data_IF_477807361720
#
_entry.id   IF_477807361720
#
_cell.length_a   1.000
_cell.length_b   1.000
_cell.length_c   1.000
_cell.angle_alpha   90.00
_cell.angle_beta   90.00
_cell.angle_gamma   90.00
#
_symmetry.space_group_name_H-M   'P 1'
#
loop_
_entity.id
_entity.type
_entity.pdbx_description
1 polymer ?
#
# COMPACT_ATOMS: atom_id res chain seq x y z
N UNK A 1 4.55 39.56 -17.14
CA UNK A 1 4.68 40.04 -15.30
C UNK A 1 6.07 39.85 -15.12
N UNK A 2 7.12 40.36 -14.57
CA UNK A 2 8.43 39.89 -13.91
C UNK A 2 8.10 39.50 -12.12
N UNK A 3 8.27 38.23 -11.85
CA UNK A 3 7.97 37.90 -10.81
C UNK A 3 8.50 38.65 -9.52
N UNK A 4 8.58 39.31 -8.45
CA UNK A 4 8.98 40.03 -7.52
C UNK A 4 9.84 39.09 -6.81
N UNK A 5 10.65 39.50 -6.19
CA UNK A 5 11.37 38.60 -5.14
C UNK A 5 10.52 38.10 -3.83
N UNK A 6 9.50 39.07 -3.60
CA UNK A 6 8.48 38.73 -2.39
C UNK A 6 7.62 37.77 -2.87
N UNK A 7 7.68 37.40 -3.98
CA UNK A 7 6.77 36.00 -4.63
C UNK A 7 7.30 34.93 -4.01
N UNK A 8 8.67 35.05 -4.39
CA UNK A 8 9.75 33.96 -4.51
C UNK A 8 9.81 33.21 -2.87
N UNK A 9 9.96 34.85 -1.95
CA UNK A 9 9.93 33.99 -0.28
C UNK A 9 8.61 33.75 0.13
N UNK A 10 7.73 34.62 -0.29
CA UNK A 10 5.93 33.57 -0.11
C UNK A 10 5.99 32.13 -0.59
N UNK A 11 6.40 32.20 -1.72
CA UNK A 11 6.51 30.79 -2.06
C UNK A 11 7.01 29.58 -1.30
N UNK A 12 8.46 30.33 -0.73
CA UNK A 12 9.13 29.28 0.34
C UNK A 12 8.46 29.37 1.41
N UNK A 13 7.80 30.62 1.73
CA UNK A 13 7.23 30.66 3.15
C UNK A 13 5.98 29.56 3.06
N UNK A 14 5.48 29.26 2.06
CA UNK A 14 4.61 28.46 1.98
C UNK A 14 5.06 26.97 2.51
N UNK A 15 5.80 26.78 1.25
CA UNK A 15 6.51 25.27 1.16
C UNK A 15 7.02 24.98 2.44
N UNK A 16 8.04 25.80 3.45
CA UNK A 16 8.14 25.45 4.90
C UNK A 16 7.04 25.12 5.71
N UNK A 17 5.84 26.23 5.73
CA UNK A 17 4.64 25.60 6.60
C UNK A 17 3.95 24.50 6.01
N UNK A 18 4.08 23.98 4.64
CA UNK A 18 3.59 22.78 4.53
C UNK A 18 4.31 21.49 4.71
N UNK A 19 5.51 21.57 4.80
CA UNK A 19 7.10 20.91 5.06
C UNK A 19 6.70 20.60 6.73
N UNK A 20 6.45 21.83 7.70
CA UNK A 20 5.94 21.77 9.12
C UNK A 20 4.79 21.23 9.41
N UNK A 21 4.04 21.68 9.05
CA UNK A 21 2.99 20.78 9.31
C UNK A 21 2.42 19.26 8.89
N UNK A 22 3.38 18.64 8.03
CA UNK A 22 3.72 17.22 7.61
C UNK A 22 4.70 16.64 8.87
N UNK A 23 5.30 17.31 9.50
CA UNK A 23 6.38 17.31 10.47
C UNK A 23 6.01 16.73 11.33
N UNK A 24 4.65 17.75 11.74
CA UNK A 24 4.20 18.38 13.07
C UNK A 24 3.07 17.02 13.27
N UNK A 25 2.63 16.72 12.42
CA UNK A 25 1.32 15.47 12.05
C UNK A 25 2.33 14.68 11.96
N UNK A 26 3.05 13.99 11.31
CA UNK A 26 3.93 12.82 11.61
C UNK A 26 4.45 12.08 13.61
N UNK A 27 4.89 13.22 13.80
CA UNK A 27 5.25 13.27 15.22
C UNK A 27 4.18 12.88 16.24
N UNK A 28 3.27 13.84 16.23
CA UNK A 28 2.06 13.94 16.37
C UNK A 28 1.70 12.56 16.16
N UNK A 29 1.70 11.77 15.64
CA UNK A 29 1.15 10.17 15.27
C UNK A 29 1.70 9.59 16.14
N UNK A 30 3.25 9.34 16.28
CA UNK A 30 4.36 8.43 16.94
C UNK A 30 3.99 8.22 18.05
N UNK A 31 2.94 9.51 19.08
CA UNK A 31 3.12 9.68 20.42
C UNK A 31 1.37 8.71 21.24
N UNK A 32 0.60 8.27 19.53
CA UNK A 32 -0.64 8.00 20.07
C UNK A 32 -0.40 6.57 20.08
N UNK A 33 -0.59 5.59 21.30
CA UNK A 33 -0.75 4.46 21.76
C UNK A 33 -2.23 3.85 21.27
N UNK A 34 -2.65 4.40 19.77
CA UNK A 34 -3.51 3.54 18.94
C UNK A 34 -3.16 2.04 19.24
N UNK A 35 -3.88 1.23 20.33
CA UNK A 35 -3.28 -0.25 19.77
C UNK A 35 -3.62 -1.02 18.45
N UNK A 36 -2.30 -1.31 17.66
CA UNK A 36 -2.12 -1.22 16.47
C UNK A 36 -3.42 -1.79 15.84
N UNK A 37 -3.98 -1.11 15.00
CA UNK A 37 -4.61 -1.47 13.71
C UNK A 37 -4.71 -2.95 13.83
N UNK A 38 -5.62 -3.55 14.00
CA UNK A 38 -5.76 -4.95 14.04
C UNK A 38 -5.24 -5.77 12.72
N UNK A 39 -3.98 -6.26 12.76
CA UNK A 39 -3.43 -7.04 11.95
C UNK A 39 -4.24 -8.10 11.08
N UNK A 40 -4.71 -7.40 10.24
CA UNK A 40 -5.87 -8.23 9.40
C UNK A 40 -5.22 -9.46 9.81
N UNK A 41 -6.20 -10.29 10.65
CA UNK A 41 -5.95 -11.44 11.13
C UNK A 41 -5.95 -12.47 9.93
N UNK A 42 -4.81 -13.49 9.78
CA UNK A 42 -5.07 -14.68 8.49
C UNK A 42 -6.30 -15.52 8.31
N UNK A 43 -7.09 -15.31 9.49
CA UNK A 43 -8.30 -16.22 9.57
C UNK A 43 -9.56 -14.90 9.47
N UNK A 44 -9.64 -13.99 9.49
CA UNK A 44 -10.83 -13.36 9.52
C UNK A 44 -11.97 -13.70 8.73
N UNK A 45 -11.69 -14.59 7.92
CA UNK A 45 -13.07 -15.40 7.20
C UNK A 45 -13.67 -16.46 8.51
N UNK A 46 -12.95 -17.04 9.69
CA UNK A 46 -13.29 -17.61 10.23
C UNK A 46 -13.96 -17.06 11.36
N UNK A 47 -13.51 -15.64 11.69
CA UNK A 47 -14.07 -14.80 12.90
C UNK A 47 -15.22 -13.91 12.35
N UNK A 48 -15.28 -13.68 11.34
CA UNK A 48 -16.45 -13.30 10.81
C UNK A 48 -17.77 -14.15 10.63
N UNK A 49 -17.58 -15.70 10.63
CA UNK A 49 -18.33 -16.41 10.20
C UNK A 49 -19.05 -16.87 11.82
N UNK A 50 -17.73 -16.93 12.62
CA UNK A 50 -18.09 -16.67 14.21
C UNK A 50 -18.74 -15.71 14.61
N UNK A 51 -18.46 -14.54 14.50
CA UNK A 51 -19.58 -13.83 14.51
C UNK A 51 -20.91 -13.70 14.29
N UNK A 52 -20.99 -13.80 12.70
CA UNK A 52 -22.56 -14.18 11.98
C UNK A 52 -23.24 -14.62 12.79
N UNK A 53 -22.52 -16.62 12.97
CA UNK A 53 -23.27 -17.20 13.57
C UNK A 53 -23.91 -17.53 15.34
N UNK A 54 -23.29 -16.49 15.91
CA UNK A 54 -23.30 -15.77 17.66
C UNK A 54 -24.32 -14.21 17.19
N UNK A 55 -24.25 -13.98 16.38
CA UNK A 55 -25.07 -12.85 16.19
C UNK A 55 -26.69 -12.73 15.93
N UNK A 56 -26.46 -13.56 14.51
CA UNK A 56 -28.18 -13.84 14.44
C UNK A 56 -28.42 -15.60 14.15
N UNK A 57 -29.60 -15.61 14.13
CA UNK A 57 -30.15 -17.32 14.39
C UNK A 57 -30.14 -17.51 13.33
N UNK A 58 -29.38 -18.50 12.72
CA UNK A 58 -29.09 -18.75 11.04
C UNK A 58 -29.67 -20.09 10.49
N UNK A 59 -30.65 -20.30 9.98
CA UNK A 59 -31.02 -21.92 9.15
C UNK A 59 -29.97 -22.02 9.26
N UNK A 60 -29.84 -24.00 8.72
CA UNK A 60 -29.09 -24.25 8.08
C UNK A 60 -28.78 -24.30 6.77
N UNK A 61 -29.60 -23.25 6.37
CA UNK A 61 -29.34 -23.06 4.22
C UNK A 61 -29.24 -21.67 4.28
N UNK A 62 -29.07 -21.24 5.54
CA UNK A 62 -28.76 -19.40 5.65
C UNK A 62 -27.37 -19.45 5.76
N UNK A 63 -26.54 -20.52 7.28
CA UNK A 63 -25.40 -20.89 7.51
C UNK A 63 -24.56 -21.14 6.14
N UNK A 64 -25.17 -22.10 4.95
CA UNK A 64 -24.19 -22.60 4.09
C UNK A 64 -24.36 -21.52 2.87
N UNK A 65 -24.96 -20.55 2.63
CA UNK A 65 -25.13 -19.35 2.05
C UNK A 65 -24.15 -18.12 2.46
N UNK A 66 -23.99 -17.75 3.87
CA UNK A 66 -22.97 -16.77 4.70
C UNK A 66 -21.73 -17.70 4.39
N UNK A 67 -21.61 -18.62 4.41
CA UNK A 67 -20.14 -19.22 4.04
C UNK A 67 -19.32 -19.25 2.68
N UNK A 68 -20.60 -19.43 2.12
CA UNK A 68 -20.07 -19.15 0.73
C UNK A 68 -20.17 -17.87 -0.05
N UNK A 69 -20.64 -17.05 0.64
CA UNK A 69 -20.30 -15.64 0.69
C UNK A 69 -19.11 -15.09 1.17
N UNK A 70 -18.56 -15.44 2.10
CA UNK A 70 -17.77 -14.86 2.62
C UNK A 70 -16.67 -15.65 2.19
N UNK A 71 -16.69 -16.60 1.77
CA UNK A 71 -15.63 -17.24 0.39
C UNK A 71 -15.22 -17.04 -0.60
N UNK A 72 -16.70 -15.96 -1.40
CA UNK A 72 -16.11 -15.26 -2.66
C UNK A 72 -16.05 -14.30 -2.07
N UNK A 73 -15.85 -13.67 -1.19
CA UNK A 73 -15.25 -11.94 -0.58
C UNK A 73 -13.98 -12.60 0.01
N UNK A 74 -13.04 -13.66 0.49
CA UNK A 74 -12.22 -14.04 0.55
C UNK A 74 -11.85 -14.37 -0.39
N UNK A 75 -11.38 -14.72 -1.57
CA UNK A 75 -11.52 -15.05 -3.26
C UNK A 75 -11.00 -13.98 -3.45
N UNK A 76 -12.07 -13.16 -3.84
CA UNK A 76 -11.80 -11.95 -4.16
C UNK A 76 -10.57 -10.77 -3.94
N UNK A 77 -10.54 -10.79 -2.37
CA UNK A 77 -9.84 -9.83 -1.62
C UNK A 77 -8.39 -10.47 -1.85
N UNK A 78 -8.33 -11.88 -1.63
CA UNK A 78 -6.80 -12.31 -2.15
C UNK A 78 -6.29 -11.85 -3.62
N UNK A 79 -7.47 -11.82 -4.38
CA UNK A 79 -7.00 -11.88 -5.80
C UNK A 79 -6.17 -10.20 -5.95
N UNK A 80 -7.24 -9.16 -5.23
CA UNK A 80 -6.79 -8.21 -5.41
C UNK A 80 -5.64 -7.79 -4.84
N UNK A 81 -5.69 -8.32 -3.56
CA UNK A 81 -3.91 -7.87 -2.71
C UNK A 81 -2.56 -8.37 -3.67
N UNK A 82 -2.77 -9.62 -4.33
CA UNK A 82 -1.50 -10.28 -5.08
C UNK A 82 -1.99 -9.14 -6.21
N UNK A 83 -2.79 -8.90 -7.27
CA UNK A 83 -2.92 -7.97 -8.26
C UNK A 83 -2.44 -6.74 -7.56
N UNK A 84 -2.85 -6.12 -6.46
CA UNK A 84 -1.73 -4.86 -5.65
C UNK A 84 -0.53 -4.90 -5.21
N UNK A 85 0.08 -6.11 -5.01
CA UNK A 85 1.38 -6.39 -5.15
C UNK A 85 1.80 -6.24 -6.24
N UNK A 86 1.51 -7.01 -7.73
CA UNK A 86 2.19 -6.92 -8.10
C UNK A 86 2.70 -5.41 -9.25
N UNK A 87 1.38 -4.62 -8.82
CA UNK A 87 1.33 -3.30 -9.19
C UNK A 87 2.21 -2.72 -8.46
N UNK A 88 1.86 -2.23 -7.09
CA UNK A 88 2.88 -1.56 -6.46
C UNK A 88 4.71 -2.25 -6.62
N UNK A 89 4.98 -3.20 -7.47
CA UNK A 89 6.25 -3.49 -7.69
C UNK A 89 6.92 -2.74 -8.71
N UNK A 90 5.92 -3.24 -9.60
CA UNK A 90 5.77 -2.61 -10.79
C UNK A 90 6.20 -1.42 -10.94
N UNK A 91 5.26 0.14 -10.13
CA UNK A 91 5.76 1.36 -10.03
C UNK A 91 7.03 1.49 -9.37
N UNK A 92 7.79 0.77 -8.55
CA UNK A 92 8.66 0.57 -8.15
C UNK A 92 10.05 0.77 -9.10
N UNK A 93 9.81 -0.66 -9.84
CA UNK A 93 10.56 -0.71 -10.73
C UNK A 93 10.61 0.27 -12.05
N UNK A 94 9.84 0.75 -12.15
CA UNK A 94 9.15 1.95 -12.85
C UNK A 94 9.98 3.73 -12.73
N UNK A 95 10.07 3.78 -11.55
CA UNK A 95 11.12 4.64 -10.40
C UNK A 95 12.22 4.15 -10.63
N UNK A 96 12.82 3.48 -10.66
CA UNK A 96 13.82 3.00 -10.65
C UNK A 96 14.83 3.10 -11.94
N UNK A 97 14.21 2.52 -13.07
CA UNK A 97 14.59 3.27 -14.65
C UNK A 97 14.52 4.49 -14.46
N UNK A 98 13.61 5.40 -14.04
CA UNK A 98 13.48 6.49 -14.19
C UNK A 98 14.61 7.28 -13.72
N UNK A 99 15.13 7.07 -12.18
CA UNK A 99 16.03 7.17 -11.39
C UNK A 99 17.47 6.31 -11.97
N UNK A 100 17.60 5.83 -12.68
CA UNK A 100 18.88 5.49 -13.45
C UNK A 100 19.44 6.31 -15.10
N UNK A 101 17.76 6.77 -15.39
CA UNK A 101 18.49 7.78 -16.46
C UNK A 101 19.40 9.21 -15.96
N UNK A 102 18.62 9.48 -14.59
CA UNK A 102 19.20 10.53 -13.81
C UNK A 102 20.12 10.69 -12.93
N UNK A 103 21.03 9.29 -12.50
CA UNK A 103 21.81 8.75 -11.64
C UNK A 103 23.30 8.56 -12.37
N UNK A 104 24.49 9.17 -12.56
CA UNK A 104 25.48 8.58 -12.93
C UNK A 104 26.56 7.74 -12.36
N UNK A 105 27.14 6.71 -12.82
CA UNK A 105 28.35 6.18 -12.08
C UNK A 105 28.00 5.31 -11.00
N UNK A 106 28.24 5.07 -9.93
CA UNK A 106 28.32 3.72 -9.15
C UNK A 106 26.73 3.56 -8.66
N UNK A 107 25.86 4.72 -8.50
CA UNK A 107 24.88 4.97 -7.85
C UNK A 107 23.99 4.31 -8.78
N UNK A 108 23.99 4.35 -10.53
CA UNK A 108 23.28 3.66 -11.20
C UNK A 108 23.46 2.32 -11.50
N UNK A 109 24.80 2.17 -11.44
CA UNK A 109 24.94 0.65 -11.39
C UNK A 109 24.80 0.13 -10.34
N UNK A 110 24.27 0.37 -9.19
CA UNK A 110 24.02 -0.22 -7.92
C UNK A 110 22.11 -0.17 -8.21
N UNK A 111 21.75 0.93 -8.52
CA UNK A 111 20.14 0.61 -8.75
C UNK A 111 19.60 -0.27 -10.06
N UNK A 112 20.42 -0.32 -10.94
CA UNK A 112 20.59 -1.67 -12.00
C UNK A 112 20.45 -2.68 -11.51
N UNK A 113 21.32 -3.37 -10.41
CA UNK A 113 21.06 -4.33 -9.65
C UNK A 113 19.76 -4.56 -9.08
N UNK A 114 18.98 -3.48 -8.37
CA UNK A 114 18.09 -3.62 -7.11
C UNK A 114 16.79 -3.79 -8.35
N UNK A 115 16.70 -2.84 -9.36
CA UNK A 115 16.05 -3.35 -10.64
C UNK A 115 15.94 -4.59 -10.80
N UNK A 116 17.10 -5.02 -11.47
CA UNK A 116 17.47 -6.36 -11.72
C UNK A 116 16.24 -7.41 -10.88
N UNK A 117 16.69 -7.11 -9.65
CA UNK A 117 16.58 -8.38 -8.68
C UNK A 117 14.76 -7.89 -8.29
N UNK A 118 14.26 -7.00 -8.65
CA UNK A 118 12.64 -6.66 -8.61
C UNK A 118 12.02 -7.06 -9.68
N UNK A 119 12.65 -6.70 -10.85
CA UNK A 119 11.57 -7.56 -12.34
C UNK A 119 11.42 -8.64 -12.45
N UNK A 120 12.67 -9.75 -11.72
CA UNK A 120 12.99 -11.19 -11.59
C UNK A 120 11.66 -11.69 -10.75
N UNK A 121 11.76 -11.38 -9.38
CA UNK A 121 10.55 -11.16 -8.53
C UNK A 121 8.71 -10.53 -9.00
N UNK A 122 8.97 -9.39 -9.70
CA UNK A 122 8.05 -9.05 -10.89
C UNK A 122 7.24 -10.29 -11.56
N UNK A 123 8.27 -11.05 -12.47
CA UNK A 123 8.02 -12.46 -13.26
C UNK A 123 7.51 -13.29 -12.96
N UNK A 124 8.22 -13.57 -10.97
CA UNK A 124 7.72 -14.77 -10.37
C UNK A 124 6.19 -14.61 -9.71
N UNK A 125 5.93 -13.25 -9.54
CA UNK A 125 4.49 -13.12 -8.59
C UNK A 125 3.18 -13.03 -10.16
N UNK A 126 3.93 -13.25 -11.42
CA UNK A 126 2.66 -13.43 -12.60
C UNK A 126 2.11 -14.50 -12.46
N UNK A 127 0.97 -14.28 -12.87
CA UNK A 127 0.08 -15.39 -12.72
C UNK A 127 0.90 -16.29 -14.13
N UNK A 128 1.11 -17.40 -14.28
CA UNK A 128 1.25 -17.90 -15.04
C UNK A 128 0.39 -19.03 -15.98
N UNK A 129 -0.26 -17.88 -17.13
CA UNK A 129 -1.23 -18.82 -17.69
C UNK A 129 -1.45 -19.85 -18.43
#
# INVERSE_FOLDING_TARGET
MKPRFRDHAVILLALVTVFACGFAAGHIQGKKTTPPKPEVSAHWEEETLSLLKRSLELAPQEQVTVEREIQRAATRIRLKRDETILTYHEQISELYGRLIEQLDGPNAAKLKKEKQSLDEKIQALRPQT
#
